data_IF_441055397582
#
_entry.id   IF_441055397582
#
_cell.length_a   1.000
_cell.length_b   1.000
_cell.length_c   1.000
_cell.angle_alpha   90.00
_cell.angle_beta   90.00
_cell.angle_gamma   90.00
#
_symmetry.space_group_name_H-M   'P 1'
#
loop_
_entity.id
_entity.type
_entity.pdbx_description
1 polymer ?
#
# COMPACT_ATOMS: atom_id res chain seq x y z
N UNK A 1 1.53 -26.66 4.20
CA UNK A 1 2.31 -25.76 5.14
C UNK A 1 3.33 -25.01 4.54
N UNK A 2 3.14 -23.68 4.04
CA UNK A 2 3.84 -22.86 3.82
C UNK A 2 4.80 -21.73 4.44
N UNK A 3 5.89 -21.77 4.64
CA UNK A 3 6.72 -20.88 5.33
C UNK A 3 7.52 -19.44 4.65
N UNK A 4 7.36 -18.62 5.15
CA UNK A 4 7.99 -17.39 4.38
C UNK A 4 9.14 -16.57 4.93
N UNK A 5 10.48 -16.71 4.42
CA UNK A 5 11.24 -15.91 5.71
C UNK A 5 11.59 -14.83 4.88
N UNK A 6 11.21 -13.37 5.63
CA UNK A 6 11.41 -12.14 5.32
C UNK A 6 12.11 -11.17 5.81
N UNK A 7 12.75 -10.47 6.01
CA UNK A 7 13.59 -9.44 6.39
C UNK A 7 12.52 -8.64 7.25
N UNK A 8 12.55 -8.14 8.47
CA UNK A 8 11.41 -7.81 9.51
C UNK A 8 11.85 -5.93 9.10
N UNK A 9 12.97 -5.46 8.88
CA UNK A 9 12.81 -4.01 8.21
C UNK A 9 11.98 -4.14 6.47
N UNK A 10 12.48 -4.33 5.70
CA UNK A 10 11.88 -4.24 5.14
C UNK A 10 10.13 -4.91 4.92
N UNK A 11 9.51 -6.00 5.92
CA UNK A 11 8.43 -6.15 6.10
C UNK A 11 7.24 -4.74 7.07
N UNK A 12 7.91 -4.82 7.61
CA UNK A 12 7.79 -3.49 8.43
C UNK A 12 7.49 -2.41 7.77
N UNK A 13 8.25 -2.09 7.27
CA UNK A 13 8.35 -0.51 6.38
C UNK A 13 7.65 -0.86 5.52
N UNK A 14 7.53 -1.60 4.72
CA UNK A 14 6.37 -1.87 3.59
C UNK A 14 4.89 -1.95 4.33
N UNK A 15 4.43 -2.62 5.32
CA UNK A 15 3.21 -2.38 5.93
C UNK A 15 3.05 -1.18 6.25
N UNK A 16 3.87 -0.67 6.62
CA UNK A 16 3.51 0.94 7.03
C UNK A 16 3.16 1.61 5.75
N UNK A 17 4.11 1.58 5.01
CA UNK A 17 3.40 2.30 3.58
C UNK A 17 1.94 1.69 2.62
N UNK A 18 1.49 0.60 3.39
CA UNK A 18 0.56 0.03 2.92
C UNK A 18 -0.88 0.44 4.19
N UNK A 19 -0.72 0.51 5.39
CA UNK A 19 -1.99 0.31 6.12
C UNK A 19 -2.48 1.84 6.02
N UNK A 20 -1.93 2.27 5.69
CA UNK A 20 -2.65 4.25 5.41
C UNK A 20 -3.66 3.71 4.58
N UNK A 21 -3.82 3.17 3.58
CA UNK A 21 -5.03 2.98 2.76
C UNK A 21 -5.66 1.68 3.11
N UNK A 22 -5.82 1.13 3.94
CA UNK A 22 -7.22 0.18 4.38
C UNK A 22 -8.29 1.14 5.06
N UNK A 23 -9.28 0.55 4.58
CA UNK A 23 -10.76 1.19 5.14
C UNK A 23 -10.62 1.22 6.79
N UNK A 24 -11.69 2.06 7.38
CA UNK A 24 -11.33 2.54 8.78
C UNK A 24 -12.28 1.44 9.47
N UNK A 25 -12.34 0.39 10.65
CA UNK A 25 -13.29 -0.20 11.13
C UNK A 25 -14.25 0.66 11.56
N UNK A 26 -15.34 -0.69 11.35
CA UNK A 26 -16.75 0.00 11.45
C UNK A 26 -17.50 0.90 10.07
N UNK A 27 -16.31 0.61 8.82
CA UNK A 27 -16.75 1.33 7.66
C UNK A 27 -18.25 0.94 7.08
N UNK A 28 -18.92 0.16 7.25
CA UNK A 28 -19.76 -0.96 6.24
C UNK A 28 -19.34 -2.12 5.13
N UNK A 29 -17.83 -1.69 5.53
CA UNK A 29 -17.19 -2.54 4.15
C UNK A 29 -16.21 -2.92 4.88
N UNK A 30 -16.72 -4.57 5.32
CA UNK A 30 -16.05 -5.08 6.20
C UNK A 30 -14.34 -5.97 5.46
N UNK A 31 -14.47 -5.90 4.39
CA UNK A 31 -13.56 -6.74 3.34
C UNK A 31 -12.54 -5.60 3.43
N UNK A 32 -12.51 -4.59 2.78
CA UNK A 32 -11.40 -3.03 2.95
C UNK A 32 -10.71 -2.71 4.27
N UNK A 33 -11.13 -3.21 5.38
CA UNK A 33 -10.76 -2.68 6.40
C UNK A 33 -9.54 -4.08 6.89
N UNK A 34 -9.09 -5.01 5.53
CA UNK A 34 -8.30 -6.04 6.06
C UNK A 34 -7.12 -5.54 5.19
N UNK A 35 -5.76 -6.06 5.57
CA UNK A 35 -4.38 -6.15 4.48
C UNK A 35 -4.17 -7.49 3.47
N UNK A 36 -4.22 -7.70 2.49
CA UNK A 36 -3.94 -8.49 1.67
C UNK A 36 -2.39 -8.88 1.91
N UNK A 37 -2.10 -10.25 1.29
CA UNK A 37 -1.10 -10.81 1.59
C UNK A 37 -0.42 -11.91 0.17
N UNK A 38 0.09 -11.41 -0.40
CA UNK A 38 -0.72 -12.95 -1.77
C UNK A 38 1.07 -12.84 -2.01
N UNK A 39 1.91 -13.96 -2.70
CA UNK A 39 2.63 -14.63 -3.11
C UNK A 39 2.56 -14.36 -4.49
N UNK A 40 4.06 -13.48 -5.30
CA UNK A 40 3.77 -13.62 -6.45
C UNK A 40 6.01 -13.46 -7.03
N UNK A 41 5.54 -14.63 -7.44
CA UNK A 41 7.13 -15.42 -7.55
C UNK A 41 8.17 -15.24 -6.56
N UNK A 42 9.08 -14.54 -6.17
CA UNK A 42 10.19 -14.32 -4.98
C UNK A 42 9.53 -13.35 -4.26
N UNK A 43 8.30 -12.50 -4.18
CA UNK A 43 7.91 -11.32 -3.52
C UNK A 43 6.59 -12.03 -2.63
N UNK A 44 6.44 -11.26 -1.57
CA UNK A 44 5.58 -11.53 -1.16
C UNK A 44 5.07 -9.73 -0.89
N UNK A 45 3.76 -9.92 -1.47
CA UNK A 45 3.09 -9.05 -2.05
C UNK A 45 2.02 -8.19 -1.16
N UNK A 46 1.98 -6.96 -0.79
CA UNK A 46 1.27 -6.12 0.17
C UNK A 46 0.30 -5.57 -0.61
N UNK A 47 -1.08 -5.85 0.18
CA UNK A 47 -1.93 -4.06 -0.90
C UNK A 47 -3.19 -4.07 0.18
N UNK A 48 -3.07 -2.54 0.24
CA UNK A 48 -4.21 -2.39 0.89
C UNK A 48 -5.34 -1.38 0.49
N UNK A 49 -6.47 -1.37 0.29
CA UNK A 49 -7.47 -0.49 -0.40
C UNK A 49 -8.53 0.16 0.36
N UNK A 50 -9.19 1.50 0.19
CA UNK A 50 -10.26 1.89 0.71
C UNK A 50 -11.31 2.51 -0.45
N UNK A 51 -11.51 2.11 -1.26
CA UNK A 51 -11.44 2.61 -2.73
C UNK A 51 -11.89 3.54 -3.41
N UNK A 52 -10.87 4.79 -2.36
CA UNK A 52 -10.40 5.54 -3.29
C UNK A 52 -8.90 5.27 -3.77
N UNK A 53 -7.84 4.50 -3.25
CA UNK A 53 -6.91 4.75 -3.04
C UNK A 53 -6.10 3.31 -2.80
N UNK A 54 -5.38 2.96 -3.70
CA UNK A 54 -4.56 1.06 -3.49
C UNK A 54 -3.45 1.61 -3.41
N UNK A 55 -2.89 0.95 -1.70
CA UNK A 55 -1.67 0.79 -1.57
C UNK A 55 -0.96 -0.66 -2.06
N UNK A 56 0.25 -0.72 -2.67
CA UNK A 56 0.45 -1.74 -2.69
C UNK A 56 2.18 -1.78 -2.35
N UNK A 57 2.85 -2.94 -1.37
CA UNK A 57 4.23 -2.81 -1.32
C UNK A 57 5.00 -4.42 -2.01
N UNK A 58 5.54 -4.57 -2.32
CA UNK A 58 6.71 -5.59 -2.34
C UNK A 58 7.86 -5.66 -1.59
N UNK A 59 7.97 -6.98 -0.97
CA UNK A 59 8.90 -7.63 -0.08
C UNK A 59 9.64 -8.69 -0.84
N UNK A 60 10.90 -8.78 -0.67
CA UNK A 60 11.85 -9.57 -1.16
C UNK A 60 11.59 -10.88 -0.59
N UNK A 61 11.46 -12.25 -0.45
CA UNK A 61 11.61 -13.14 0.21
C UNK A 61 13.22 -14.19 -0.14
N UNK A 62 13.73 -14.14 1.39
CA UNK A 62 15.11 -14.52 1.14
C UNK A 62 15.28 -16.14 0.96
N UNK A 63 14.15 -16.81 1.57
CA UNK A 63 13.78 -18.31 0.63
C UNK A 63 12.56 -18.67 0.25
N UNK A 64 12.09 -19.17 -1.30
CA UNK A 64 10.83 -19.61 -1.30
C UNK A 64 10.82 -20.84 -1.87
N UNK A 65 9.87 -21.40 -1.50
CA UNK A 65 9.24 -22.45 -1.96
C UNK A 65 9.00 -22.29 -3.43
N UNK A 66 9.15 -22.98 -4.25
CA UNK A 66 8.88 -22.55 -5.79
C UNK A 66 6.97 -22.67 -5.92
N UNK A 67 6.71 -24.00 -4.67
CA UNK A 67 4.82 -24.06 -4.95
C UNK A 67 4.69 -23.11 -3.54
N UNK A 68 5.17 -22.19 -3.32
CA UNK A 68 4.91 -21.37 -2.47
C UNK A 68 3.42 -20.73 -2.72
N UNK A 69 2.24 -20.75 -2.83
CA UNK A 69 0.94 -20.16 -2.35
C UNK A 69 0.54 -19.48 -1.65
N UNK A 70 0.04 -17.93 -1.37
CA UNK A 70 -0.17 -17.43 -0.11
C UNK A 70 -1.32 -16.19 -0.87
N UNK A 71 -2.35 -16.37 -0.26
CA UNK A 71 -3.32 -15.32 -0.69
C UNK A 71 -4.47 -15.12 0.33
N UNK A 72 -4.05 -14.24 1.52
CA UNK A 72 -4.78 -14.51 2.69
C UNK A 72 -5.08 -12.81 3.00
N UNK A 73 -6.17 -12.85 4.14
CA UNK A 73 -6.70 -11.25 4.21
C UNK A 73 -6.26 -11.28 6.10
N UNK A 74 -5.42 -10.22 6.25
CA UNK A 74 -5.75 -10.16 7.96
C UNK A 74 -6.07 -8.41 7.90
N UNK A 75 -7.08 -8.58 9.46
CA UNK A 75 -7.13 -7.65 10.27
C UNK A 75 -6.36 -6.55 10.26
N UNK A 76 -6.50 -4.74 9.45
CA UNK A 76 -5.41 -3.83 9.59
C UNK A 76 -4.92 -3.44 10.92
N UNK A 77 -6.02 -3.60 11.70
CA UNK A 77 -6.19 -2.84 13.09
C UNK A 77 -4.97 -4.13 14.01
N UNK A 78 -5.07 -5.30 13.60
CA UNK A 78 -3.92 -6.41 14.26
C UNK A 78 -3.12 -6.23 13.40
N UNK A 79 -2.51 -6.07 12.22
CA UNK A 79 -1.35 -6.04 11.67
C UNK A 79 -0.97 -4.50 11.87
N UNK A 80 -1.54 -3.41 12.15
CA UNK A 80 -1.12 -2.48 12.60
C UNK A 80 -0.33 -2.57 13.91
N UNK A 81 -0.63 -3.03 15.08
CA UNK A 81 -0.17 -3.40 16.50
C UNK A 81 1.21 -4.44 16.41
N UNK A 82 1.36 -5.05 15.31
CA UNK A 82 2.30 -6.24 15.26
C UNK A 82 3.44 -5.39 14.87
N UNK A 83 2.82 -4.63 13.83
CA UNK A 83 4.33 -3.48 13.54
C UNK A 83 5.23 -3.18 14.39
N UNK A 84 4.93 -2.74 15.66
CA UNK A 84 5.97 -2.20 16.47
C UNK A 84 6.46 -3.36 17.25
N UNK A 85 6.07 -4.36 17.40
CA UNK A 85 6.64 -5.73 17.96
C UNK A 85 7.60 -5.71 17.17
N UNK A 86 7.26 -5.94 15.54
CA UNK A 86 8.33 -7.09 14.63
C UNK A 86 9.46 -5.59 14.44
N UNK A 87 9.73 -4.75 15.03
CA UNK A 87 10.71 -3.63 14.62
C UNK A 87 12.36 -4.50 15.03
N UNK A 88 12.10 -4.94 16.05
CA UNK A 88 13.31 -5.30 17.19
C UNK A 88 13.75 -6.49 16.58
N UNK A 89 12.97 -7.21 15.60
CA UNK A 89 13.23 -8.58 15.02
C UNK A 89 14.35 -8.35 13.57
N UNK A 90 15.25 -9.53 13.17
CA UNK A 90 16.02 -9.39 12.16
C UNK A 90 15.29 -10.36 10.95
N UNK A 91 14.20 -11.44 11.04
CA UNK A 91 13.24 -12.10 10.42
C UNK A 91 12.14 -12.15 11.03
N UNK A 92 11.44 -12.35 9.76
CA UNK A 92 9.90 -12.53 10.65
C UNK A 92 10.00 -13.68 9.63
N UNK A 93 9.30 -14.97 9.88
CA UNK A 93 8.79 -16.18 9.35
C UNK A 93 6.95 -15.82 9.22
N UNK A 94 6.79 -16.10 8.31
CA UNK A 94 4.84 -16.16 7.98
C UNK A 94 4.91 -17.34 7.47
N UNK A 95 4.29 -18.02 8.44
CA UNK A 95 3.67 -19.91 8.14
C UNK A 95 2.39 -19.79 7.65
N UNK A 96 1.87 -20.38 6.72
CA UNK A 96 0.48 -20.70 6.42
C UNK A 96 0.67 -22.50 6.60
N UNK A 97 -0.27 -22.55 7.39
CA UNK A 97 -0.69 -23.78 7.76
C UNK A 97 -2.19 -24.40 7.75
N UNK A 98 -3.25 -25.54 6.62
CA UNK A 98 -4.22 -24.56 6.67
C UNK A 98 -5.49 -24.44 7.35
N UNK A 99 -5.11 -24.43 8.58
CA UNK A 99 -5.69 -24.20 9.60
C UNK A 99 -5.47 -22.39 10.22
N UNK A 100 -4.34 -22.26 10.21
CA UNK A 100 -3.91 -21.10 11.16
C UNK A 100 -2.47 -20.56 10.20
N UNK A 101 -2.85 -18.87 10.06
CA UNK A 101 -1.66 -18.43 9.30
C UNK A 101 -0.89 -17.48 11.00
N UNK A 102 0.71 -17.90 10.79
CA UNK A 102 1.69 -17.49 12.18
C UNK A 102 2.28 -16.67 11.51
N UNK A 103 3.00 -15.43 12.32
CA UNK A 103 3.73 -14.93 12.33
C UNK A 103 4.83 -14.79 13.19
N UNK A 104 5.98 -15.30 13.21
CA UNK A 104 7.06 -15.37 13.93
C UNK A 104 8.16 -14.68 14.22
N UNK A 105 8.80 -14.22 15.00
CA UNK A 105 9.94 -13.78 15.02
C UNK A 105 10.40 -14.18 16.25
N UNK A 106 10.64 -12.60 17.37
CA UNK A 106 11.09 -12.79 18.82
C UNK A 106 9.87 -13.65 19.76
N UNK A 107 8.55 -13.31 19.16
CA UNK A 107 7.49 -13.55 19.94
C UNK A 107 6.76 -14.58 18.78
N UNK A 108 6.01 -15.42 19.04
CA UNK A 108 5.27 -16.04 18.31
C UNK A 108 3.65 -15.31 18.16
N UNK A 109 3.21 -14.71 17.25
CA UNK A 109 1.89 -13.97 17.53
C UNK A 109 1.11 -14.52 16.47
N UNK A 110 -0.28 -15.06 16.71
CA UNK A 110 -1.07 -15.20 15.50
C UNK A 110 -1.69 -14.56 14.87
N UNK A 111 -1.93 -14.55 13.66
CA UNK A 111 -2.70 -13.74 12.72
C UNK A 111 -4.11 -13.83 13.00
N UNK A 112 -4.89 -13.36 12.75
CA UNK A 112 -6.46 -14.26 12.39
C UNK A 112 -6.87 -13.85 11.11
N UNK A 113 -6.57 -14.61 10.49
CA UNK A 113 -6.34 -14.38 8.83
C UNK A 113 -7.56 -15.10 8.39
N UNK A 114 -8.47 -14.98 6.97
CA UNK A 114 -9.53 -15.05 6.10
C UNK A 114 -8.54 -15.31 4.89
N UNK A 115 -8.85 -16.34 4.44
CA UNK A 115 -8.66 -16.92 2.51
C UNK A 115 -9.23 -15.93 2.30
N UNK A 116 -8.82 -15.34 1.25
CA UNK A 116 -9.41 -14.46 0.05
C UNK A 116 -10.56 -15.34 -0.33
N UNK A 117 -11.50 -14.19 -0.62
CA UNK A 117 -13.01 -14.88 -1.46
C UNK A 117 -13.63 -13.43 -2.17
N UNK A 118 -13.33 -12.53 -1.53
CA UNK A 118 -13.92 -11.31 -2.04
C UNK A 118 -13.34 -10.12 -2.30
N UNK A 119 -11.73 -9.96 -2.32
CA UNK A 119 -11.21 -9.25 -2.75
C UNK A 119 -11.54 -8.68 -3.86
N UNK A 120 -11.65 -6.93 -3.74
CA UNK A 120 -11.74 -6.18 -4.74
C UNK A 120 -10.38 -6.41 -6.46
N UNK A 121 -10.97 -6.74 -7.51
CA UNK A 121 -9.89 -6.75 -8.26
C UNK A 121 -8.95 -5.55 -8.92
N UNK A 122 -8.11 -5.26 -7.54
CA UNK A 122 -7.54 -4.40 -7.56
C UNK A 122 -6.22 -4.00 -8.51
N UNK A 123 -6.10 -5.57 -9.25
CA UNK A 123 -4.66 -5.83 -10.25
C UNK A 123 -5.17 -5.29 -11.40
N UNK A 124 -6.03 -5.31 -11.77
CA UNK A 124 -6.86 -5.07 -13.25
C UNK A 124 -6.70 -3.41 -13.32
N UNK A 125 -6.75 -2.34 -12.11
CA UNK A 125 -6.65 -1.16 -11.91
C UNK A 125 -5.20 -0.49 -12.28
N UNK A 126 -3.91 -1.27 -12.40
CA UNK A 126 -3.26 -0.89 -12.58
C UNK A 126 -2.71 -0.57 -14.19
N UNK A 127 -2.61 0.44 -14.68
CA UNK A 127 -2.39 0.75 -15.70
C UNK A 127 -1.15 -0.22 -16.75
N UNK A 128 -0.92 -0.68 -17.40
CA UNK A 128 0.00 -1.63 -18.39
C UNK A 128 1.50 -0.70 -18.43
N UNK A 129 1.16 0.24 -18.79
CA UNK A 129 2.29 1.22 -19.01
C UNK A 129 2.09 2.31 -18.31
N UNK A 130 3.11 3.12 -17.61
CA UNK A 130 2.86 4.74 -17.28
C UNK A 130 3.09 5.48 -17.61
N UNK A 131 2.33 6.83 -17.36
CA UNK A 131 2.17 7.94 -18.14
C UNK A 131 3.79 8.63 -18.04
N UNK A 132 4.24 9.64 -18.77
CA UNK A 132 5.35 10.83 -18.50
C UNK A 132 5.23 11.30 -17.26
N UNK A 133 3.99 11.90 -16.97
CA UNK A 133 3.77 12.34 -15.93
C UNK A 133 2.59 12.73 -15.38
N UNK A 134 1.86 13.83 -14.91
CA UNK A 134 0.88 14.24 -15.02
C UNK A 134 0.50 15.30 -15.42
N UNK A 135 -0.41 15.51 -16.52
CA UNK A 135 -0.57 16.53 -17.40
C UNK A 135 -1.82 17.72 -16.97
N UNK A 136 -1.55 18.61 -16.68
CA UNK A 136 -2.55 19.68 -16.01
C UNK A 136 -2.83 19.29 -14.30
N UNK A 137 -3.68 20.12 -13.82
CA UNK A 137 -3.57 20.43 -12.74
C UNK A 137 -4.02 19.23 -11.61
N UNK A 138 -3.31 18.52 -10.35
CA UNK A 138 -3.86 17.11 -9.95
C UNK A 138 -4.36 17.73 -8.70
N UNK A 139 -5.42 17.18 -8.64
CA UNK A 139 -6.42 17.32 -7.53
C UNK A 139 -6.30 16.39 -6.65
N UNK A 140 -5.65 16.37 -5.06
CA UNK A 140 -5.98 15.11 -4.32
C UNK A 140 -6.86 15.74 -3.52
N UNK A 141 -7.96 14.80 -2.41
CA UNK A 141 -8.17 15.08 -1.46
C UNK A 141 -7.28 15.57 -0.16
N UNK A 142 -7.68 15.82 0.85
CA UNK A 142 -6.51 15.68 1.92
C UNK A 142 -6.49 14.17 2.07
N UNK A 143 -7.37 13.53 2.56
CA UNK A 143 -7.24 12.35 3.30
C UNK A 143 -6.08 11.71 2.41
N UNK A 144 -6.08 11.28 0.94
CA UNK A 144 -5.33 11.17 0.19
C UNK A 144 -3.92 11.41 0.23
N UNK A 145 -3.80 13.06 0.54
CA UNK A 145 -2.44 14.24 1.08
C UNK A 145 -2.29 13.23 2.23
N UNK A 146 -2.35 12.75 3.24
CA UNK A 146 -2.71 12.44 4.59
C UNK A 146 -1.91 11.14 4.61
N UNK A 147 -2.67 10.17 3.79
CA UNK A 147 -1.95 9.06 3.46
C UNK A 147 -0.62 9.38 2.61
N UNK A 148 -0.53 10.00 1.91
CA UNK A 148 0.55 9.60 1.08
C UNK A 148 1.82 10.30 1.97
N UNK A 149 1.21 11.40 2.90
CA UNK A 149 2.56 12.11 3.43
C UNK A 149 2.91 10.90 4.61
N UNK A 150 2.23 10.42 5.09
CA UNK A 150 2.27 9.10 6.30
C UNK A 150 2.95 7.82 5.71
N UNK A 151 3.55 7.78 4.70
CA UNK A 151 4.66 7.11 4.16
C UNK A 151 5.60 7.35 4.61
N UNK A 152 6.47 6.29 5.10
CA UNK A 152 7.52 6.07 6.06
C UNK A 152 8.95 6.80 4.77
N UNK A 153 9.23 7.91 5.39
CA UNK A 153 10.73 8.64 4.69
C UNK A 153 11.44 8.02 5.49
N UNK A 154 11.98 7.24 4.43
CA UNK A 154 12.84 5.55 4.73
C UNK A 154 14.21 6.68 4.88
N UNK A 155 15.34 5.60 5.57
CA UNK A 155 15.93 5.84 6.62
C UNK A 155 17.53 6.60 5.91
N UNK A 156 18.19 7.21 6.68
CA UNK A 156 19.06 8.22 5.97
C UNK A 156 19.83 8.17 4.27
N UNK A 157 19.92 6.66 4.58
CA UNK A 157 19.94 6.39 3.23
C UNK A 157 19.24 6.20 1.75
N UNK A 158 17.99 6.33 2.03
CA UNK A 158 17.08 6.81 1.14
C UNK A 158 16.10 8.12 1.20
N UNK A 159 17.03 9.05 1.67
CA UNK A 159 16.53 10.46 1.38
C UNK A 159 16.27 11.22 0.16
N UNK A 160 16.99 10.54 -0.73
CA UNK A 160 16.74 11.07 -1.98
C UNK A 160 15.28 10.00 -2.80
N UNK A 161 14.67 9.53 -2.07
CA UNK A 161 13.53 8.78 -2.73
C UNK A 161 12.34 9.75 -2.89
N UNK A 162 12.17 10.76 -3.98
CA UNK A 162 11.30 11.44 -4.15
C UNK A 162 9.88 11.11 -4.86
N UNK A 163 9.07 10.61 -4.07
CA UNK A 163 7.76 10.21 -4.80
C UNK A 163 7.18 11.39 -6.33
N UNK A 164 7.17 9.71 -7.20
CA UNK A 164 6.76 10.50 -8.46
C UNK A 164 5.45 10.19 -8.92
N UNK A 165 4.80 11.16 -9.70
CA UNK A 165 3.32 10.66 -9.94
C UNK A 165 3.57 10.83 -11.48
N UNK A 166 2.72 9.84 -11.64
CA UNK A 166 2.17 9.51 -13.27
C UNK A 166 0.80 9.25 -13.51
N UNK A 167 0.52 9.38 -14.82
CA UNK A 167 -1.08 9.67 -15.40
C UNK A 167 -1.04 9.14 -16.15
N UNK A 168 -2.10 8.26 -16.26
CA UNK A 168 -1.95 7.04 -18.06
C UNK A 168 -2.69 8.33 -18.93
N UNK A 169 -3.72 9.22 -18.22
CA UNK A 169 -4.85 10.27 -18.87
C UNK A 169 -5.17 10.95 -17.89
N UNK A 170 -5.51 12.70 -18.75
CA UNK A 170 -5.83 13.48 -18.12
C UNK A 170 -7.51 13.02 -16.91
N UNK A 171 -7.30 13.60 -15.65
CA UNK A 171 -8.89 12.89 -14.91
C UNK A 171 -8.71 11.39 -14.82
N UNK A 172 -7.73 10.81 -15.46
CA UNK A 172 -8.02 9.57 -14.66
C UNK A 172 -6.81 9.39 -13.45
N UNK A 173 -6.83 8.09 -12.80
CA UNK A 173 -6.11 7.04 -11.41
C UNK A 173 -4.57 8.17 -11.82
N UNK A 174 -4.22 8.45 -10.60
CA UNK A 174 -2.70 8.90 -10.71
C UNK A 174 -1.76 7.34 -9.79
N UNK A 175 -0.44 7.09 -10.12
CA UNK A 175 0.31 6.24 -9.66
C UNK A 175 1.16 7.40 -9.03
N UNK A 176 1.41 6.75 -7.73
CA UNK A 176 2.29 7.29 -7.30
C UNK A 176 3.47 6.41 -6.94
N UNK A 177 4.55 6.65 -7.37
CA UNK A 177 5.82 5.30 -6.87
C UNK A 177 7.03 6.07 -5.75
N UNK A 178 6.95 4.81 -5.02
CA UNK A 178 7.85 5.21 -4.12
C UNK A 178 9.23 4.16 -4.25
N UNK A 179 10.56 4.63 -4.76
CA UNK A 179 11.39 3.56 -4.78
C UNK A 179 10.93 2.74 -5.68
N UNK A 180 11.69 1.42 -5.52
CA UNK A 180 11.18 0.59 -6.59
C UNK A 180 10.06 -0.77 -5.71
N UNK A 181 9.79 -0.54 -4.68
CA UNK A 181 9.17 -1.81 -3.94
C UNK A 181 7.64 -1.04 -3.54
N UNK A 182 7.32 -0.11 -3.94
CA UNK A 182 5.75 0.54 -3.16
C UNK A 182 5.23 1.57 -4.10
N UNK A 183 4.52 1.20 -4.69
CA UNK A 183 2.95 1.82 -5.68
C UNK A 183 1.88 2.30 -5.09
N UNK A 184 1.46 3.63 -4.85
CA UNK A 184 -0.01 3.58 -4.75
C UNK A 184 -0.43 4.10 -6.31
N UNK A 185 -2.02 3.67 -6.13
CA UNK A 185 -3.45 4.28 -6.90
C UNK A 185 -4.34 5.09 -6.28
N UNK A 186 -4.32 6.18 -6.55
CA UNK A 186 -5.06 7.31 -6.24
C UNK A 186 -5.83 8.02 -7.32
N UNK A 187 -7.33 7.83 -6.94
CA UNK A 187 -8.44 8.66 -7.30
C UNK A 187 -8.40 9.89 -7.51
N UNK A 188 -8.05 10.95 -8.56
CA UNK A 188 -7.75 12.09 -8.02
C UNK A 188 -9.58 12.50 -8.19
N UNK A 189 -9.15 14.28 -7.26
CA UNK A 189 -10.60 14.77 -7.37
C UNK A 189 -10.66 15.46 -8.73
N UNK A 190 -12.38 15.85 -8.75
CA UNK A 190 -12.27 16.65 -10.21
C UNK A 190 -11.96 18.05 -10.05
N UNK A 191 -11.29 18.41 -10.83
CA UNK A 191 -11.12 19.96 -10.77
C UNK A 191 -11.72 20.40 -11.51
N UNK A 192 -12.22 21.56 -10.89
CA UNK A 192 -12.80 22.66 -11.55
C UNK A 192 -11.85 23.92 -11.99
N UNK A 193 -11.53 23.88 -13.63
CA UNK A 193 -9.78 24.16 -13.53
C UNK A 193 -10.58 25.77 -13.62
N UNK A 194 -11.39 26.12 -13.76
CA UNK A 194 -11.99 27.60 -14.06
C UNK A 194 -12.02 28.49 -12.86
N UNK A 195 -12.52 27.44 -11.89
CA UNK A 195 -12.52 27.71 -10.51
C UNK A 195 -11.35 28.11 -9.91
N UNK A 196 -10.36 27.28 -10.03
CA UNK A 196 -9.05 27.29 -9.55
C UNK A 196 -8.18 28.55 -10.62
N UNK A 197 -8.60 28.94 -11.47
CA UNK A 197 -8.14 29.77 -12.38
C UNK A 197 -8.16 31.10 -11.50
N UNK A 198 -9.26 31.37 -11.34
CA UNK A 198 -10.64 32.56 -10.80
C UNK A 198 -10.05 32.61 -9.46
N UNK A 199 -9.85 32.01 -8.42
CA UNK A 199 -9.55 32.09 -6.90
C UNK A 199 -7.98 32.75 -7.25
N UNK A 200 -7.02 31.96 -8.30
CA UNK A 200 -5.81 32.24 -8.24
C UNK A 200 -5.54 33.78 -9.05
N UNK A 201 -6.73 34.26 -9.71
CA UNK A 201 -6.88 35.81 -9.51
C UNK A 201 -6.71 36.56 -8.91
N UNK A 202 -8.26 36.21 -7.79
CA UNK A 202 -8.29 36.74 -6.40
C UNK A 202 -7.24 36.89 -5.40
N UNK A 203 -6.03 36.12 -5.60
CA UNK A 203 -4.83 36.20 -4.89
C UNK A 203 -4.06 37.25 -5.32
N UNK A 204 -3.84 37.41 -6.99
CA UNK A 204 -2.71 38.19 -7.74
C UNK A 204 -3.87 39.14 -8.64
N UNK A 205 -4.70 40.00 -7.43
CA UNK A 205 -5.02 40.94 -8.65
C UNK A 205 -4.18 41.69 -9.84
N UNK A 206 -4.67 42.21 -11.02
CA UNK A 206 -3.28 42.66 -11.95
C UNK A 206 -3.36 43.90 -11.38
N UNK A 207 -2.17 44.60 -11.30
CA UNK A 207 -1.88 45.25 -10.49
C UNK A 207 -2.03 46.60 -11.93
#
# INVERSE_FOLDING_TARGET
MTTLTIDAKLFTDALRRVLPHAEKPNSGTPILENVRFTVRGSWLVIQATDRYTVGESRVPLSEVDAAAELDVLADAARVRALVTALRRDALVMLTDDEDEVTLSGAYVTPLDVHRVRDWPAVDRLWPAELGEGVEGPLALNVATLKKLSALPQSTAERRDEVPTFHSVKPGGPVVVLFGEDTRVLAMPGRVNADRARARFGDWHPAA
#
